data_IF_853155521040
#
_entry.id   IF_853155521040
#
_cell.length_a   1.000
_cell.length_b   1.000
_cell.length_c   1.000
_cell.angle_alpha   90.00
_cell.angle_beta   90.00
_cell.angle_gamma   90.00
#
_symmetry.space_group_name_H-M   'P 1'
#
loop_
_entity.id
_entity.type
_entity.pdbx_description
1 polymer ?
#
# COMPACT_ATOMS: atom_id res chain seq x y z
N UNK A 1 3.51 12.40 -6.98
CA UNK A 1 2.76 13.39 -6.95
C UNK A 1 2.29 13.93 -8.45
N UNK A 2 3.13 14.78 -8.80
CA UNK A 2 2.95 15.87 -9.98
C UNK A 2 2.60 14.88 -11.14
N UNK A 3 3.01 14.11 -11.54
CA UNK A 3 2.15 12.86 -12.28
C UNK A 3 0.52 12.02 -11.87
N UNK A 4 0.85 12.50 -11.25
CA UNK A 4 -1.30 11.90 -10.80
C UNK A 4 -0.49 10.64 -10.00
N UNK A 5 0.21 9.79 -9.88
CA UNK A 5 0.61 8.78 -9.59
C UNK A 5 0.76 8.31 -7.83
N UNK A 6 0.98 8.92 -7.46
CA UNK A 6 0.83 8.99 -5.75
C UNK A 6 -0.27 9.41 -4.63
N UNK A 7 -0.60 9.08 -3.71
CA UNK A 7 -1.55 9.13 -2.86
C UNK A 7 -0.95 9.05 -1.42
N UNK A 8 -1.33 10.58 -0.91
CA UNK A 8 -1.13 10.19 0.22
C UNK A 8 -2.26 10.00 1.54
N UNK A 9 -2.09 9.05 2.88
CA UNK A 9 -3.60 9.07 3.37
C UNK A 9 -2.45 9.03 5.32
N UNK A 10 -3.86 9.50 6.06
CA UNK A 10 -3.48 9.94 7.17
C UNK A 10 -1.85 11.09 7.29
N UNK A 11 -1.78 11.81 6.51
CA UNK A 11 -0.78 12.51 6.44
C UNK A 11 -0.69 13.45 7.80
N UNK A 12 -1.44 13.25 8.40
CA UNK A 12 -1.23 14.33 10.04
C UNK A 12 -0.95 13.46 10.80
N UNK A 13 -0.95 12.48 10.66
CA UNK A 13 -0.35 10.90 11.82
C UNK A 13 0.84 10.17 11.02
N UNK A 14 1.39 10.92 10.04
CA UNK A 14 2.54 10.27 9.33
C UNK A 14 3.68 10.61 10.01
N UNK A 15 4.95 9.68 9.25
CA UNK A 15 6.22 9.54 10.17
C UNK A 15 7.10 9.67 8.75
N UNK A 16 7.94 10.71 8.82
CA UNK A 16 8.80 11.61 7.19
C UNK A 16 10.50 11.48 8.32
N UNK A 17 11.19 10.82 7.27
CA UNK A 17 12.56 10.53 7.61
C UNK A 17 13.20 11.99 8.30
N UNK A 18 12.97 13.16 7.50
CA UNK A 18 13.65 14.04 7.39
C UNK A 18 13.15 14.96 8.99
N UNK A 19 11.96 14.93 9.46
CA UNK A 19 11.39 15.36 10.73
C UNK A 19 12.08 14.84 12.26
N UNK A 20 12.73 13.62 11.93
CA UNK A 20 13.37 13.06 12.95
C UNK A 20 15.05 14.09 12.90
N UNK A 21 15.35 14.81 12.22
CA UNK A 21 16.79 15.28 12.02
C UNK A 21 18.01 14.32 11.89
N UNK A 22 19.42 14.64 11.59
CA UNK A 22 19.93 13.56 11.15
C UNK A 22 20.94 12.59 11.88
N UNK A 23 19.86 12.71 13.30
CA UNK A 23 21.14 12.62 14.68
C UNK A 23 20.24 11.16 15.25
N UNK A 24 19.29 10.59 14.90
CA UNK A 24 18.59 9.13 15.77
C UNK A 24 18.67 8.55 14.74
N UNK A 25 19.85 7.52 14.87
CA UNK A 25 19.84 6.11 13.88
C UNK A 25 19.59 5.68 15.21
N UNK A 26 18.19 4.99 14.72
CA UNK A 26 17.48 4.04 15.90
C UNK A 26 16.02 3.70 16.18
N UNK A 27 15.33 5.09 16.17
CA UNK A 27 14.16 4.65 16.09
C UNK A 27 13.47 4.74 14.44
N UNK A 28 13.33 3.73 14.18
CA UNK A 28 12.35 3.28 12.69
C UNK A 28 11.03 4.28 12.70
N UNK A 29 10.54 4.68 11.73
CA UNK A 29 9.76 4.89 11.58
C UNK A 29 8.14 3.92 12.24
N UNK A 30 7.55 5.11 13.12
CA UNK A 30 6.23 5.30 14.05
C UNK A 30 4.79 5.02 13.18
N UNK A 31 4.78 3.56 12.42
CA UNK A 31 3.45 3.52 11.16
C UNK A 31 2.29 3.04 11.81
N UNK A 32 1.38 4.54 11.33
CA UNK A 32 -0.01 3.95 12.14
C UNK A 32 -0.76 4.05 10.98
N UNK A 33 -0.25 3.29 9.62
CA UNK A 33 -0.82 3.00 9.06
C UNK A 33 -1.37 1.53 9.15
N UNK A 34 -2.64 0.55 8.95
CA UNK A 34 -3.16 -0.81 9.42
C UNK A 34 -2.34 -1.70 8.17
N UNK A 35 -1.53 -2.97 8.85
CA UNK A 35 -1.16 -3.30 7.86
C UNK A 35 -2.06 -4.04 6.52
N UNK A 36 -2.98 -4.08 6.80
CA UNK A 36 -4.24 -4.48 5.55
C UNK A 36 -4.24 -3.40 4.72
N UNK A 37 -4.40 -1.81 5.14
CA UNK A 37 -4.02 -1.24 4.25
C UNK A 37 -2.92 -1.48 2.94
N UNK A 38 -1.86 -1.35 3.87
CA UNK A 38 -0.63 -1.08 3.27
C UNK A 38 -1.00 -2.50 2.02
N UNK A 39 -1.26 -3.66 2.53
CA UNK A 39 -0.99 -4.94 1.96
C UNK A 39 -1.90 -4.37 0.64
N UNK A 40 -3.63 -4.14 0.58
CA UNK A 40 -4.72 -3.62 -0.36
C UNK A 40 -3.63 -3.06 -1.39
N UNK A 41 -3.16 -1.49 -1.17
CA UNK A 41 -2.65 -0.68 -1.87
C UNK A 41 -1.15 -1.74 -2.40
N UNK A 42 -0.11 -2.45 -2.15
CA UNK A 42 0.86 -3.20 -2.21
C UNK A 42 0.29 -4.75 -3.71
N UNK A 43 -1.28 -4.90 -3.41
CA UNK A 43 -1.67 -5.69 -4.19
C UNK A 43 -2.09 -5.41 -5.64
N UNK A 44 -2.41 -3.69 -5.64
CA UNK A 44 -3.06 -2.94 -6.62
C UNK A 44 -1.95 -2.05 -7.42
N UNK A 45 -0.78 -2.33 -7.01
CA UNK A 45 0.96 -1.96 -7.63
C UNK A 45 0.82 -0.71 -6.80
N UNK A 46 0.52 -0.55 -6.10
CA UNK A 46 1.69 0.41 -5.28
C UNK A 46 2.62 0.34 -4.61
N UNK A 47 3.43 1.15 -4.34
CA UNK A 47 4.67 0.88 -3.55
C UNK A 47 4.48 1.84 -2.06
N UNK A 48 4.42 0.80 -0.84
CA UNK A 48 4.58 2.08 0.57
C UNK A 48 5.75 2.46 0.40
N UNK A 49 5.95 3.70 1.08
CA UNK A 49 7.06 4.71 1.41
C UNK A 49 7.57 4.28 2.99
N UNK A 50 6.71 3.56 3.58
CA UNK A 50 6.74 3.61 4.84
C UNK A 50 7.92 2.05 5.19
N UNK A 51 8.09 2.15 3.65
CA UNK A 51 9.22 0.16 3.29
C UNK A 51 10.90 1.10 2.95
N UNK A 52 10.70 2.01 2.84
CA UNK A 52 12.35 3.07 2.38
C UNK A 52 12.91 3.06 4.03
N UNK A 53 14.43 3.09 3.37
CA UNK A 53 15.28 3.55 4.55
C UNK A 53 15.45 5.14 4.97
N UNK A 54 14.82 6.09 3.48
CA UNK A 54 14.05 7.35 3.77
C UNK A 54 12.40 7.46 3.90
N UNK A 55 12.29 6.63 5.20
CA UNK A 55 10.76 6.53 5.09
C UNK A 55 9.96 7.61 5.01
N UNK A 56 8.97 7.50 4.08
CA UNK A 56 7.52 8.19 3.51
C UNK A 56 6.43 7.83 4.39
N UNK A 57 5.86 7.55 5.61
CA UNK A 57 4.72 6.64 5.90
C UNK A 57 3.19 6.57 5.13
N UNK A 58 2.75 8.04 4.79
CA UNK A 58 2.56 8.66 4.20
C UNK A 58 1.60 8.16 2.78
N UNK A 59 3.45 8.27 2.48
CA UNK A 59 3.07 8.14 0.54
C UNK A 59 3.20 6.50 0.32
N UNK A 60 2.21 6.50 -0.84
CA UNK A 60 1.97 5.24 -1.78
C UNK A 60 2.04 5.63 -3.37
N UNK A 61 2.89 5.01 -4.01
CA UNK A 61 3.22 5.06 -5.19
C UNK A 61 2.82 4.54 -6.49
N UNK A 62 2.00 4.78 -6.94
CA UNK A 62 1.62 3.64 -8.23
C UNK A 62 2.67 3.72 -9.00
N UNK A 63 3.12 2.26 -8.98
CA UNK A 63 4.62 1.66 -9.88
C UNK A 63 4.13 0.22 -10.48
N UNK A 64 3.34 -0.05 -10.88
CA UNK A 64 3.28 -1.70 -11.22
C UNK A 64 3.87 -2.18 -12.06
N UNK A 65 5.07 -1.38 -12.75
CA UNK A 65 5.67 -1.65 -13.62
C UNK A 65 7.30 -2.14 -12.99
N UNK A 66 7.20 -2.05 -11.72
CA UNK A 66 8.51 -1.90 -11.05
C UNK A 66 8.36 -3.19 -10.10
N UNK A 67 7.00 -4.06 -10.26
CA UNK A 67 6.60 -5.67 -9.12
C UNK A 67 6.65 -6.49 -10.31
N UNK A 68 6.65 -6.35 -11.30
CA UNK A 68 6.60 -7.57 -12.13
C UNK A 68 5.59 -8.58 -12.55
N UNK A 69 5.53 -8.84 -13.06
CA UNK A 69 3.69 -9.53 -13.67
C UNK A 69 3.61 -11.27 -12.52
N UNK A 70 3.37 -10.59 -11.51
CA UNK A 70 2.91 -11.60 -10.60
C UNK A 70 1.68 -12.80 -11.35
N UNK A 71 1.90 -13.85 -11.56
CA UNK A 71 0.56 -14.07 -12.09
C UNK A 71 -0.59 -14.80 -10.94
N UNK A 72 -0.01 -14.38 -9.83
CA UNK A 72 -0.83 -14.56 -8.69
C UNK A 72 -1.58 -14.13 -8.40
N UNK A 73 -1.31 -12.70 -8.72
CA UNK A 73 -2.49 -11.81 -8.46
C UNK A 73 -3.42 -11.34 -9.36
N UNK A 74 -3.45 -11.87 -10.45
CA UNK A 74 -3.97 -10.87 -11.56
C UNK A 74 -5.75 -11.84 -11.65
N UNK A 75 -5.59 -13.61 -11.27
CA UNK A 75 -6.11 -14.39 -11.88
C UNK A 75 -7.67 -14.47 -10.36
N UNK A 76 -7.75 -13.92 -9.43
CA UNK A 76 -9.01 -14.14 -8.73
C UNK A 76 -9.95 -13.00 -8.66
N UNK A 77 -10.47 -12.01 -9.70
CA UNK A 77 -11.05 -11.36 -9.50
C UNK A 77 -12.52 -10.71 -10.70
N UNK A 78 -12.37 -12.23 -11.71
CA UNK A 78 -13.58 -11.91 -12.43
C UNK A 78 -14.30 -13.50 -12.10
N UNK A 79 -14.99 -13.64 -10.78
CA UNK A 79 -16.35 -13.99 -11.22
C UNK A 79 -17.15 -13.35 -10.81
N UNK A 80 -18.65 -12.98 -11.31
CA UNK A 80 -19.56 -12.75 -10.12
C UNK A 80 -20.14 -13.69 -10.00
N UNK A 81 -20.66 -13.02 -8.19
CA UNK A 81 -21.48 -14.66 -7.56
C UNK A 81 -22.42 -15.44 -8.51
N UNK A 82 -21.99 -16.65 -8.80
CA UNK A 82 -22.72 -17.53 -9.25
C UNK A 82 -23.26 -18.51 -7.78
N UNK A 83 -24.17 -18.65 -7.59
CA UNK A 83 -25.08 -19.32 -6.28
C UNK A 83 -25.82 -18.89 -6.09
N UNK A 84 -27.09 -19.34 -7.27
CA UNK A 84 -28.39 -19.76 -7.41
C UNK A 84 -28.41 -21.44 -6.21
N UNK A 85 -28.72 -21.53 -5.31
CA UNK A 85 -29.52 -22.59 -4.96
C UNK A 85 -30.29 -22.08 -3.49
N UNK A 86 -31.37 -22.15 -4.07
CA UNK A 86 -33.02 -22.18 -3.29
C UNK A 86 -33.10 -23.99 -3.17
N UNK A 87 -33.17 -24.57 -1.94
CA UNK A 87 -33.50 -25.80 -1.90
C UNK A 87 -35.43 -25.92 -2.35
N UNK A 88 -35.79 -26.97 -3.25
CA UNK A 88 -37.19 -27.42 -3.63
C UNK A 88 -37.61 -28.05 -2.04
N UNK A 89 -38.44 -27.53 -1.61
CA UNK A 89 -39.69 -28.33 -1.28
C UNK A 89 -41.24 -27.67 -1.43
#
# INVERSE_FOLDING_TARGET
>A
HSWGAAIDINAAHADYWLWHGSGVIGAGPVNRIPPEIVTIFERHGFIWGGKWSHYDTMHFEYRPELLDDQPAQRSLWISPAAGSAAPRR
#
